data_IF_102534833574
#
_entry.id   IF_102534833574
#
_cell.length_a   1.000
_cell.length_b   1.000
_cell.length_c   1.000
_cell.angle_alpha   90.00
_cell.angle_beta   90.00
_cell.angle_gamma   90.00
#
_symmetry.space_group_name_H-M   'P 1'
#
loop_
_entity.id
_entity.type
_entity.pdbx_description
1 polymer ?
#
# COMPACT_ATOMS: atom_id res chain seq x y z
N UNK A 1 32.34 -8.53 -23.57
CA UNK A 1 31.37 -9.01 -22.71
C UNK A 1 31.34 -9.19 -21.30
N UNK A 2 31.81 -8.73 -20.30
CA UNK A 2 32.43 -9.70 -18.95
C UNK A 2 31.52 -10.14 -18.91
N UNK A 3 31.33 -11.72 -18.12
CA UNK A 3 29.99 -12.11 -17.33
C UNK A 3 30.54 -12.26 -16.47
N UNK A 4 30.37 -11.21 -15.58
CA UNK A 4 30.61 -11.46 -14.32
C UNK A 4 29.73 -12.47 -13.46
N UNK A 5 29.90 -13.95 -12.83
CA UNK A 5 29.32 -14.93 -12.25
C UNK A 5 28.64 -14.11 -11.74
N UNK A 6 27.60 -14.37 -10.96
CA UNK A 6 26.48 -14.42 -10.43
C UNK A 6 26.78 -15.39 -9.50
N UNK A 7 27.62 -15.04 -7.99
CA UNK A 7 27.84 -15.77 -6.77
C UNK A 7 26.76 -16.39 -6.22
N UNK A 8 25.86 -17.43 -6.62
CA UNK A 8 24.98 -17.52 -5.51
C UNK A 8 25.55 -17.58 -4.00
N UNK A 9 24.36 -17.50 -3.58
CA UNK A 9 25.28 -18.21 -1.78
C UNK A 9 24.41 -19.57 -2.03
N UNK A 10 25.11 -20.38 -1.97
CA UNK A 10 24.72 -21.83 -1.44
C UNK A 10 23.88 -21.73 -0.34
N UNK A 11 22.63 -21.69 -0.18
CA UNK A 11 21.92 -22.32 1.02
C UNK A 11 21.84 -23.39 1.02
N UNK A 12 23.06 -23.83 1.51
CA UNK A 12 23.37 -25.09 2.32
C UNK A 12 22.66 -25.71 3.67
N UNK A 13 21.85 -26.77 2.90
CA UNK A 13 21.01 -27.23 4.32
C UNK A 13 22.38 -28.36 4.51
N UNK A 14 22.46 -28.00 5.63
CA UNK A 14 23.68 -29.19 6.69
C UNK A 14 22.76 -29.08 7.86
N UNK A 15 21.95 -29.76 8.29
CA UNK A 15 21.77 -29.73 9.95
C UNK A 15 22.99 -29.88 10.91
N UNK A 16 23.47 -29.11 11.55
CA UNK A 16 24.52 -29.52 12.61
C UNK A 16 23.73 -28.99 13.92
N UNK A 17 22.74 -30.05 14.34
CA UNK A 17 22.31 -29.70 15.80
C UNK A 17 20.76 -30.44 15.91
N UNK A 18 21.09 -31.60 16.78
CA UNK A 18 19.79 -32.59 17.28
C UNK A 18 19.36 -31.83 18.65
N UNK A 19 18.63 -30.71 18.59
CA UNK A 19 17.96 -29.81 19.34
C UNK A 19 16.00 -30.23 19.09
N UNK A 20 15.59 -31.02 19.75
CA UNK A 20 14.49 -30.76 19.58
C UNK A 20 13.65 -29.44 19.86
N UNK A 21 12.78 -28.93 18.85
CA UNK A 21 11.80 -27.84 19.09
C UNK A 21 11.00 -26.66 18.43
N UNK A 22 12.11 -26.08 18.02
CA UNK A 22 12.07 -24.92 17.37
C UNK A 22 12.63 -24.95 16.00
N UNK A 23 11.69 -24.39 14.89
CA UNK A 23 12.28 -24.56 13.27
C UNK A 23 13.45 -23.56 13.22
N UNK A 24 14.50 -24.25 12.42
CA UNK A 24 16.01 -23.62 12.30
C UNK A 24 15.53 -22.70 10.97
N UNK A 25 16.68 -22.41 10.97
CA UNK A 25 16.67 -21.15 9.85
C UNK A 25 17.71 -21.39 8.96
N UNK A 26 17.41 -20.82 7.65
CA UNK A 26 18.81 -21.20 6.70
C UNK A 26 19.99 -20.26 6.98
N UNK A 27 21.21 -20.70 7.20
CA UNK A 27 22.67 -20.51 7.35
C UNK A 27 22.74 -19.88 5.97
N UNK A 28 23.13 -18.95 5.15
CA UNK A 28 23.73 -17.88 4.53
C UNK A 28 25.34 -18.11 4.68
N UNK A 29 25.86 -19.17 3.76
CA UNK A 29 27.38 -19.53 3.21
C UNK A 29 28.19 -18.23 3.42
N UNK A 30 29.01 -17.73 3.80
CA UNK A 30 29.72 -16.61 3.48
C UNK A 30 29.43 -15.50 3.92
N UNK A 31 27.82 -15.17 4.58
CA UNK A 31 26.98 -14.03 4.64
C UNK A 31 27.61 -14.01 6.35
N UNK A 32 28.04 -12.89 6.52
CA UNK A 32 28.24 -12.32 8.05
C UNK A 32 27.10 -12.12 8.44
N UNK A 33 25.75 -12.06 8.39
CA UNK A 33 24.64 -11.66 9.01
C UNK A 33 23.82 -13.41 9.23
N UNK A 34 24.91 -14.41 9.31
CA UNK A 34 24.27 -15.68 9.48
C UNK A 34 22.87 -16.39 8.68
N UNK A 35 21.89 -16.33 9.67
CA UNK A 35 20.78 -16.93 9.28
C UNK A 35 19.92 -15.65 8.31
N UNK A 36 19.99 -14.34 8.54
CA UNK A 36 19.45 -13.05 8.33
C UNK A 36 19.57 -12.90 6.93
N UNK A 37 18.79 -12.24 6.57
CA UNK A 37 18.13 -11.85 5.15
C UNK A 37 17.95 -10.72 4.86
N UNK A 38 18.53 -9.63 4.69
CA UNK A 38 18.03 -8.09 3.99
C UNK A 38 17.47 -7.76 2.50
N UNK A 39 16.57 -7.35 2.90
CA UNK A 39 15.48 -6.70 1.53
C UNK A 39 16.31 -5.11 1.31
N UNK A 40 15.68 -4.49 0.56
CA UNK A 40 16.02 -3.11 -0.21
C UNK A 40 16.14 -2.22 0.70
N UNK A 41 15.33 -2.01 2.03
CA UNK A 41 15.37 -1.21 2.73
C UNK A 41 16.13 -1.83 4.32
N UNK A 42 16.74 -2.50 4.22
CA UNK A 42 17.65 -3.48 5.32
C UNK A 42 16.96 -3.69 6.24
N UNK A 43 15.41 -4.13 5.92
CA UNK A 43 14.71 -5.02 6.87
C UNK A 43 15.07 -5.98 7.44
N UNK A 44 15.17 -6.94 8.54
CA UNK A 44 15.98 -8.39 8.79
C UNK A 44 14.58 -9.36 8.68
N UNK A 45 15.34 -10.66 7.86
CA UNK A 45 14.37 -11.54 7.21
C UNK A 45 15.16 -12.63 7.64
N UNK A 46 14.59 -13.89 7.38
CA UNK A 46 14.41 -15.59 7.51
C UNK A 46 14.17 -16.08 6.97
N UNK A 47 14.54 -17.19 6.22
CA UNK A 47 14.02 -18.03 6.12
C UNK A 47 13.99 -19.36 6.44
N UNK A 48 13.34 -20.03 7.26
CA UNK A 48 12.98 -21.31 7.74
C UNK A 48 13.26 -22.27 7.15
N UNK A 49 13.97 -23.29 7.62
CA UNK A 49 14.68 -24.94 6.88
C UNK A 49 14.21 -25.57 6.39
N UNK A 50 13.01 -26.00 6.80
CA UNK A 50 12.40 -26.84 6.69
C UNK A 50 11.42 -26.39 5.35
N UNK A 51 10.07 -25.25 5.89
CA UNK A 51 9.46 -24.45 4.61
C UNK A 51 9.87 -23.90 4.20
N UNK A 52 11.38 -24.07 3.71
CA UNK A 52 11.65 -22.30 3.05
C UNK A 52 10.69 -20.76 2.64
N UNK A 53 9.97 -20.99 3.83
CA UNK A 53 9.20 -20.04 3.46
C UNK A 53 10.11 -18.69 3.91
N UNK A 54 9.55 -17.41 4.06
CA UNK A 54 10.49 -16.24 4.19
C UNK A 54 9.79 -15.55 5.42
N UNK A 55 10.03 -15.15 7.02
CA UNK A 55 9.60 -14.82 8.00
C UNK A 55 10.44 -13.74 8.50
N UNK A 56 9.12 -12.43 9.10
CA UNK A 56 9.86 -11.39 9.18
C UNK A 56 10.47 -11.19 10.71
N UNK A 57 10.66 -10.41 11.28
CA UNK A 57 11.94 -10.59 12.64
C UNK A 57 10.90 -10.70 13.99
N UNK A 58 9.24 -10.62 13.67
CA UNK A 58 7.60 -10.92 14.52
C UNK A 58 7.15 -12.74 14.78
N UNK A 59 8.53 -12.87 13.46
CA UNK A 59 7.74 -14.74 13.27
C UNK A 59 6.92 -14.44 12.49
N UNK A 60 6.62 -13.64 11.37
CA UNK A 60 5.20 -13.48 10.33
C UNK A 60 6.04 -14.09 8.93
N UNK A 61 4.90 -15.02 8.60
CA UNK A 61 5.07 -16.03 6.90
C UNK A 61 4.70 -14.72 6.10
N UNK A 62 5.38 -15.04 5.04
CA UNK A 62 4.99 -14.48 3.68
C UNK A 62 4.35 -15.65 2.79
N UNK A 63 3.31 -16.17 3.16
CA UNK A 63 2.49 -17.45 2.30
C UNK A 63 2.99 -17.44 0.90
N UNK A 64 3.14 -18.02 0.65
CA UNK A 64 3.46 -18.40 -1.02
C UNK A 64 4.60 -17.64 -1.28
N UNK A 65 5.18 -16.78 -0.50
CA UNK A 65 6.72 -16.91 -1.11
C UNK A 65 7.38 -18.01 -0.54
N UNK A 66 8.66 -18.01 -1.14
CA UNK A 66 9.73 -19.39 -0.71
C UNK A 66 10.74 -18.96 -1.44
N UNK A 67 12.11 -19.69 -0.77
CA UNK A 67 13.45 -19.76 -1.19
C UNK A 67 14.31 -21.04 -1.44
N UNK A 68 14.26 -21.96 -2.65
CA UNK A 68 14.56 -23.23 -2.30
C UNK A 68 15.99 -23.11 -1.90
N UNK A 69 16.75 -24.34 -2.39
CA UNK A 69 17.66 -24.85 -2.32
C UNK A 69 19.16 -23.98 -2.50
N UNK A 70 18.33 -23.66 -4.15
CA UNK A 70 19.64 -22.76 -5.21
C UNK A 70 19.50 -21.44 -4.93
N UNK A 71 19.03 -20.99 -3.55
CA UNK A 71 18.78 -19.83 -3.14
C UNK A 71 17.67 -18.54 -4.19
N UNK A 72 17.26 -19.44 -4.85
CA UNK A 72 15.78 -18.79 -5.83
C UNK A 72 14.71 -18.51 -5.14
N UNK A 73 14.12 -16.81 -5.22
CA UNK A 73 12.66 -16.91 -4.43
C UNK A 73 12.00 -17.01 -5.68
N UNK A 74 10.73 -17.50 -4.98
CA UNK A 74 9.64 -17.87 -5.84
C UNK A 74 8.39 -17.38 -5.35
N UNK A 75 7.27 -16.48 -5.80
CA UNK A 75 6.16 -16.48 -5.27
C UNK A 75 4.93 -17.15 -6.35
N UNK A 76 4.40 -17.99 -5.51
CA UNK A 76 2.77 -18.97 -6.43
C UNK A 76 3.98 -19.74 -7.32
N UNK A 77 4.50 -20.41 -6.89
CA UNK A 77 5.74 -21.05 -7.75
C UNK A 77 6.73 -20.34 -8.90
N UNK A 78 6.39 -19.10 -8.90
CA UNK A 78 6.92 -18.46 -10.10
C UNK A 78 8.30 -18.05 -9.61
N UNK A 79 9.28 -17.97 -9.77
CA UNK A 79 11.08 -17.50 -9.49
C UNK A 79 10.54 -15.81 -9.69
N UNK A 80 11.03 -15.10 -8.77
CA UNK A 80 11.19 -13.95 -8.52
C UNK A 80 12.42 -12.73 -8.33
N UNK A 81 12.90 -13.59 -7.71
CA UNK A 81 14.12 -13.07 -7.46
C UNK A 81 15.44 -14.34 -7.03
N UNK A 82 16.18 -13.58 -6.49
CA UNK A 82 17.53 -14.89 -5.91
C UNK A 82 17.63 -14.06 -4.62
N UNK A 83 18.35 -14.85 -3.50
CA UNK A 83 18.93 -14.40 -1.92
C UNK A 83 20.50 -14.13 -2.45
N UNK A 84 21.65 -13.35 -2.65
CA UNK A 84 22.61 -12.90 -3.23
C UNK A 84 23.99 -12.25 -2.05
N UNK A 85 24.54 -12.81 -1.81
CA UNK A 85 25.79 -12.36 -1.09
C UNK A 85 25.85 -10.62 -2.05
N UNK A 86 26.11 -9.81 -1.13
CA UNK A 86 26.17 -8.23 -1.26
C UNK A 86 27.04 -7.56 -0.33
N UNK A 87 27.71 -6.33 -0.76
CA UNK A 87 28.45 -5.79 0.09
C UNK A 87 27.70 -4.95 1.13
N UNK A 88 28.37 -5.19 2.32
CA UNK A 88 27.59 -4.54 3.59
C UNK A 88 28.26 -3.30 3.65
N UNK A 89 28.16 -2.61 4.70
CA UNK A 89 28.64 -0.74 4.80
C UNK A 89 30.22 -1.07 5.04
N UNK A 90 30.82 -2.21 5.85
CA UNK A 90 31.99 -2.21 6.42
C UNK A 90 33.08 -3.36 5.25
N UNK A 91 33.01 -3.08 4.24
CA UNK A 91 33.31 -4.14 2.73
C UNK A 91 33.15 -6.10 3.09
N UNK A 92 32.37 -6.02 4.32
CA UNK A 92 31.54 -7.65 4.34
C UNK A 92 30.55 -7.83 3.48
N UNK A 93 30.63 -9.59 3.29
CA UNK A 93 29.66 -9.87 2.58
C UNK A 93 28.12 -10.08 3.38
N UNK A 94 27.15 -9.86 3.06
CA UNK A 94 26.06 -10.23 3.71
C UNK A 94 24.68 -10.68 2.51
N UNK A 95 23.87 -11.57 3.21
CA UNK A 95 22.57 -12.17 2.25
C UNK A 95 21.58 -11.31 2.30
N UNK A 96 21.00 -10.77 0.74
CA UNK A 96 19.74 -10.00 0.39
C UNK A 96 19.51 -10.53 -0.11
N UNK A 97 17.88 -9.74 0.09
CA UNK A 97 17.17 -10.69 -1.84
C UNK A 97 17.27 -9.48 -2.74
N UNK A 98 17.64 -10.09 -3.91
CA UNK A 98 17.38 -9.82 -4.74
C UNK A 98 16.30 -9.95 -6.40
N UNK A 99 16.18 -9.24 -7.01
CA UNK A 99 15.40 -9.32 -8.02
C UNK A 99 15.98 -9.67 -9.48
N UNK A 100 15.63 -11.17 -10.11
CA UNK A 100 16.06 -11.36 -11.37
C UNK A 100 16.78 -10.56 -12.13
N UNK A 101 16.67 -9.31 -12.08
CA UNK A 101 17.30 -7.83 -12.64
C UNK A 101 18.28 -7.58 -12.17
N UNK A 102 18.63 -8.21 -10.70
CA UNK A 102 19.86 -7.80 -9.58
C UNK A 102 19.57 -6.90 -9.48
N UNK A 103 18.46 -6.50 -9.33
CA UNK A 103 17.83 -5.09 -8.23
C UNK A 103 18.18 -5.49 -6.86
N UNK A 104 18.03 -4.62 -6.01
CA UNK A 104 17.18 -5.04 -4.46
C UNK A 104 15.74 -5.36 -4.58
N UNK A 105 15.51 -6.25 -3.71
CA UNK A 105 13.86 -6.94 -3.46
C UNK A 105 13.59 -6.08 -2.60
N UNK A 106 12.57 -5.28 -2.17
CA UNK A 106 12.02 -5.02 -0.72
C UNK A 106 10.51 -5.70 -0.50
N UNK A 107 10.80 -6.40 0.59
CA UNK A 107 9.54 -7.50 0.90
C UNK A 107 8.94 -6.29 2.09
N UNK A 108 7.47 -6.24 2.18
CA UNK A 108 6.35 -5.24 2.95
C UNK A 108 5.38 -6.61 3.26
N UNK A 109 5.27 -6.79 4.97
CA UNK A 109 4.47 -7.42 5.32
C UNK A 109 3.27 -6.84 5.78
N UNK A 110 1.77 -7.13 5.38
CA UNK A 110 0.69 -6.28 5.58
C UNK A 110 -0.01 -7.25 6.83
N UNK A 111 -1.05 -6.31 7.20
CA UNK A 111 -1.98 -6.64 8.63
C UNK A 111 -2.40 -7.96 9.05
N UNK A 112 -2.35 -8.78 7.68
CA UNK A 112 -3.93 -10.18 7.73
C UNK A 112 -2.59 -10.68 7.45
N UNK A 113 -1.36 -10.84 7.50
CA UNK A 113 -0.25 -12.17 6.70
C UNK A 113 -0.09 -12.02 5.49
N UNK A 114 -0.98 -10.99 4.79
CA UNK A 114 -0.48 -10.88 3.01
C UNK A 114 0.80 -10.03 3.11
N UNK A 115 1.95 -10.33 1.83
CA UNK A 115 2.53 -9.44 1.37
C UNK A 115 2.83 -8.67 0.29
N UNK A 116 3.46 -8.01 0.23
CA UNK A 116 3.63 -7.67 -1.46
C UNK A 116 5.53 -7.65 -1.31
N UNK A 117 5.66 -7.47 -2.84
CA UNK A 117 6.80 -7.23 -3.10
C UNK A 117 7.33 -6.26 -3.83
N UNK A 118 8.49 -5.32 -4.55
CA UNK A 118 8.81 -4.59 -5.20
C UNK A 118 10.20 -4.82 -5.26
N UNK A 119 11.02 -4.75 -6.89
CA UNK A 119 12.30 -4.61 -7.22
C UNK A 119 12.58 -3.16 -7.70
N UNK A 120 13.43 -2.93 -7.24
CA UNK A 120 13.80 -1.39 -7.24
C UNK A 120 14.37 -1.67 -8.96
N UNK A 121 14.35 -0.75 -9.92
CA UNK A 121 14.65 -0.62 -10.93
C UNK A 121 17.04 -0.39 -11.08
N UNK A 122 17.60 -1.53 -11.74
CA UNK A 122 18.58 -1.49 -11.80
C UNK A 122 19.11 0.06 -12.13
N UNK A 123 19.89 0.32 -10.86
CA UNK A 123 20.62 1.90 -11.14
C UNK A 123 21.41 2.04 -12.07
N UNK A 124 20.79 2.80 -13.71
CA UNK A 124 21.12 2.98 -14.89
C UNK A 124 21.58 4.21 -14.52
N UNK A 125 22.86 4.20 -14.72
CA UNK A 125 23.66 5.74 -14.27
C UNK A 125 23.02 6.47 -15.65
N UNK A 126 23.01 7.59 -15.01
CA UNK A 126 22.49 8.81 -16.03
C UNK A 126 22.03 10.05 -15.87
N UNK A 127 22.66 10.72 -15.12
CA UNK A 127 21.88 12.04 -14.92
C UNK A 127 21.72 13.16 -15.82
N UNK A 128 20.23 13.68 -15.62
CA UNK A 128 20.03 15.28 -16.08
C UNK A 128 19.17 15.59 -16.07
N UNK A 129 18.61 16.52 -15.24
CA UNK A 129 17.17 17.26 -15.25
C UNK A 129 16.22 17.13 -14.14
N UNK A 130 16.53 18.05 -13.40
CA UNK A 130 15.28 18.74 -12.65
C UNK A 130 14.22 19.34 -13.41
N UNK A 131 12.85 18.73 -13.61
CA UNK A 131 12.07 19.05 -14.66
C UNK A 131 10.86 18.03 -14.23
N UNK A 132 9.88 18.30 -14.69
CA UNK A 132 8.77 17.79 -14.31
C UNK A 132 8.49 15.97 -15.16
N UNK A 133 8.11 15.24 -14.46
CA UNK A 133 8.39 13.63 -14.32
C UNK A 133 7.98 13.70 -15.52
N UNK A 134 8.67 13.42 -16.84
CA UNK A 134 8.00 12.86 -17.94
C UNK A 134 7.18 11.64 -18.41
N UNK A 135 6.02 11.88 -18.06
CA UNK A 135 5.58 10.14 -18.47
C UNK A 135 4.76 9.47 -16.89
N UNK A 136 3.81 8.99 -16.42
CA UNK A 136 3.54 7.68 -15.98
C UNK A 136 4.06 6.25 -17.25
N UNK A 137 5.36 5.79 -16.41
CA UNK A 137 5.51 4.56 -17.14
C UNK A 137 4.43 3.07 -17.25
N UNK A 138 4.90 2.37 -18.09
CA UNK A 138 3.86 1.38 -18.03
C UNK A 138 3.80 0.31 -16.60
N UNK A 139 2.74 -0.24 -16.74
CA UNK A 139 2.36 -1.15 -15.61
C UNK A 139 3.49 -2.20 -15.23
N UNK A 140 3.91 -2.26 -14.07
CA UNK A 140 4.87 -3.50 -13.82
C UNK A 140 4.01 -5.08 -13.77
N UNK A 141 4.79 -6.40 -13.52
CA UNK A 141 3.75 -7.47 -13.82
C UNK A 141 3.20 -7.91 -12.59
N UNK A 142 2.82 -6.65 -11.31
CA UNK A 142 2.20 -6.68 -9.94
C UNK A 142 0.68 -5.95 -10.63
N UNK A 143 0.88 -4.80 -11.32
CA UNK A 143 -0.12 -4.01 -11.79
C UNK A 143 -0.16 -2.63 -11.26
N UNK A 144 0.96 -2.30 -10.73
CA UNK A 144 1.25 -1.02 -10.36
C UNK A 144 2.07 -0.22 -11.60
N UNK A 145 1.94 1.13 -11.42
CA UNK A 145 2.83 2.30 -12.91
C UNK A 145 4.15 1.88 -11.99
N UNK A 146 5.21 1.78 -13.40
CA UNK A 146 6.52 2.52 -13.05
C UNK A 146 6.45 3.92 -13.28
N UNK A 147 7.59 4.44 -12.78
CA UNK A 147 8.18 5.94 -13.18
C UNK A 147 9.33 5.90 -13.69
N UNK A 148 9.40 7.08 -14.82
CA UNK A 148 10.72 6.96 -15.27
C UNK A 148 11.62 7.31 -14.67
N UNK A 149 12.94 7.25 -14.56
CA UNK A 149 13.72 7.64 -14.13
C UNK A 149 13.72 7.39 -12.35
N UNK A 150 12.69 6.48 -11.56
CA UNK A 150 12.51 6.12 -10.36
C UNK A 150 13.26 4.70 -10.16
N UNK A 151 14.67 4.80 -9.30
CA UNK A 151 15.19 4.39 -8.78
C UNK A 151 14.28 3.19 -7.89
N UNK A 152 13.22 3.58 -7.31
CA UNK A 152 11.97 2.97 -6.20
C UNK A 152 11.28 1.93 -6.77
N UNK A 153 11.27 1.67 -8.01
CA UNK A 153 10.71 0.70 -8.84
C UNK A 153 9.37 1.28 -9.36
N UNK A 154 7.88 0.63 -8.87
CA UNK A 154 6.84 1.39 -8.90
C UNK A 154 6.60 2.46 -7.29
N UNK A 155 7.36 2.51 -6.41
CA UNK A 155 7.16 3.21 -5.15
C UNK A 155 7.07 4.49 -5.61
N UNK A 156 6.49 5.22 -5.00
CA UNK A 156 5.91 6.65 -4.76
C UNK A 156 6.42 7.19 -3.24
N UNK A 157 7.11 8.11 -2.80
CA UNK A 157 7.12 8.36 -1.45
C UNK A 157 6.53 9.63 -1.16
N UNK A 158 6.54 9.61 0.17
CA UNK A 158 5.46 10.86 0.47
C UNK A 158 6.52 11.78 1.27
N UNK A 159 6.15 12.34 2.14
CA UNK A 159 7.20 13.44 2.83
C UNK A 159 7.93 13.24 4.22
N UNK A 160 7.23 11.98 4.80
CA UNK A 160 8.21 11.22 5.99
C UNK A 160 8.90 9.57 5.25
N UNK A 161 8.79 9.71 3.88
CA UNK A 161 8.99 8.62 3.60
C UNK A 161 8.25 7.41 3.69
N UNK A 162 6.79 7.46 3.93
CA UNK A 162 6.12 6.51 3.51
C UNK A 162 6.40 5.73 2.34
N UNK A 163 5.36 4.59 2.28
CA UNK A 163 5.52 3.70 0.99
C UNK A 163 4.02 4.24 0.00
N UNK A 164 4.34 4.42 -1.06
CA UNK A 164 3.03 4.32 -1.85
C UNK A 164 3.26 4.01 -2.91
N UNK A 165 1.82 3.32 -3.85
CA UNK A 165 2.11 2.78 -4.81
C UNK A 165 0.84 3.23 -5.60
N UNK A 166 0.94 3.00 -7.19
CA UNK A 166 -0.01 3.36 -8.33
C UNK A 166 -0.32 2.90 -9.21
N UNK A 167 -2.19 2.20 -8.52
CA UNK A 167 -2.31 0.63 -9.57
C UNK A 167 -2.25 1.36 -10.70
N UNK A 168 -1.99 0.60 -11.85
CA UNK A 168 -1.83 0.71 -13.65
C UNK A 168 -3.39 1.07 -14.16
N UNK A 169 -4.35 0.34 -13.47
CA UNK A 169 -5.03 0.15 -13.82
C UNK A 169 -6.71 0.87 -13.68
N UNK A 170 -6.45 1.57 -12.76
CA UNK A 170 -7.76 2.81 -12.00
C UNK A 170 -6.51 4.11 -11.88
N UNK A 171 -4.93 3.97 -11.61
CA UNK A 171 -4.88 5.09 -11.29
C UNK A 171 -4.31 5.29 -9.71
N UNK A 172 -5.12 5.08 -8.48
CA UNK A 172 -5.52 4.99 -7.52
C UNK A 172 -4.25 4.95 -6.99
N UNK A 173 -3.83 6.18 -5.95
CA UNK A 173 -2.66 5.61 -4.89
C UNK A 173 -3.40 4.35 -3.93
N UNK A 174 -2.06 3.40 -3.89
CA UNK A 174 -2.45 2.57 -2.79
C UNK A 174 -1.63 2.61 -1.26
N UNK A 175 -2.00 2.85 -0.50
CA UNK A 175 -0.74 2.65 0.39
C UNK A 175 0.08 1.51 0.47
N UNK A 176 0.90 1.34 1.95
CA UNK A 176 1.48 0.11 2.39
C UNK A 176 0.87 -0.84 2.51
N UNK A 177 -0.20 -0.51 3.57
CA UNK A 177 -1.62 -1.95 3.68
C UNK A 177 -1.98 -2.23 2.47
N UNK A 178 -2.14 -1.81 1.38
CA UNK A 178 -3.12 -2.06 0.33
C UNK A 178 -4.10 -1.37 0.13
N UNK A 179 -4.34 -0.35 1.03
CA UNK A 179 -5.66 0.66 0.90
C UNK A 179 -5.53 1.77 0.13
N UNK A 180 -6.16 1.68 -1.05
CA UNK A 180 -6.65 2.21 -2.17
C UNK A 180 -7.20 3.53 -1.39
N UNK A 181 -6.21 4.87 -1.45
CA UNK A 181 -6.74 6.39 -1.08
C UNK A 181 -7.20 7.23 -1.93
N UNK A 182 -8.61 6.57 -2.24
CA UNK A 182 -9.56 6.76 -3.18
C UNK A 182 -9.87 8.16 -3.09
N UNK A 183 -10.50 8.73 -4.42
CA UNK A 183 -10.00 9.87 -4.68
C UNK A 183 -8.29 10.90 -4.86
N UNK A 184 -7.48 10.03 -4.63
CA UNK A 184 -6.41 10.23 -4.91
C UNK A 184 -6.01 9.50 -5.81
N UNK A 185 -5.86 10.00 -6.76
CA UNK A 185 -5.23 9.47 -8.39
C UNK A 185 -4.20 9.96 -9.03
N UNK A 186 -3.11 9.52 -9.83
CA UNK A 186 -1.74 9.80 -10.59
C UNK A 186 -2.14 9.82 -12.26
N UNK A 187 -2.52 10.59 -12.73
CA UNK A 187 -3.02 11.01 -14.32
C UNK A 187 -1.90 10.48 -14.61
N UNK A 188 -2.38 10.30 -16.49
CA UNK A 188 -1.20 9.66 -17.20
C UNK A 188 0.29 10.82 -17.23
N UNK A 189 -0.31 12.16 -17.53
CA UNK A 189 0.60 13.23 -16.85
C UNK A 189 1.98 13.14 -15.86
N UNK A 190 1.43 12.33 -14.29
CA UNK A 190 2.38 12.37 -13.57
C UNK A 190 1.40 13.12 -11.85
N UNK A 191 0.56 13.91 -12.88
CA UNK A 191 -0.30 14.68 -11.93
C UNK A 191 -0.81 13.78 -10.91
N UNK A 192 -0.88 14.51 -9.49
CA UNK A 192 -1.46 13.93 -8.46
C UNK A 192 -2.88 14.58 -8.16
N UNK A 193 -4.01 13.73 -8.51
CA UNK A 193 -5.50 14.68 -8.63
C UNK A 193 -6.19 13.80 -7.35
N UNK A 194 -6.69 15.23 -6.34
CA UNK A 194 -7.76 14.91 -5.14
C UNK A 194 -9.09 15.24 -6.10
N UNK A 195 -10.26 13.85 -6.15
CA UNK A 195 -11.01 13.85 -6.97
C UNK A 195 -11.33 14.91 -8.05
N UNK A 196 -10.36 14.79 -8.85
CA UNK A 196 -10.03 15.22 -10.11
C UNK A 196 -9.89 16.62 -9.72
N UNK A 197 -9.25 17.28 -9.02
CA UNK A 197 -8.46 18.88 -8.82
C UNK A 197 -7.14 18.60 -8.50
N UNK A 198 -6.26 18.83 -9.26
CA UNK A 198 -4.58 19.03 -9.13
C UNK A 198 -4.03 19.33 -8.00
N UNK A 199 -3.69 18.60 -7.05
CA UNK A 199 -3.22 18.92 -5.68
C UNK A 199 -1.44 18.72 -5.60
N UNK A 200 -1.11 18.40 -6.73
CA UNK A 200 0.62 17.74 -6.90
C UNK A 200 0.65 17.11 -8.72
N UNK A 201 1.83 17.18 -8.32
CA UNK A 201 2.43 15.94 -9.32
C UNK A 201 3.42 14.57 -8.78
N UNK A 202 3.70 13.50 -9.25
CA UNK A 202 4.81 13.10 -8.85
C UNK A 202 6.05 13.38 -9.44
N UNK A 203 7.29 13.47 -8.58
CA UNK A 203 8.29 13.75 -9.22
C UNK A 203 9.74 13.39 -8.96
N UNK A 204 10.29 13.82 -9.64
CA UNK A 204 11.83 12.91 -9.17
C UNK A 204 12.56 13.54 -8.11
N UNK A 205 12.97 12.88 -6.81
CA UNK A 205 13.85 13.50 -5.89
C UNK A 205 14.93 13.09 -6.09
N UNK A 206 16.44 13.36 -5.17
CA UNK A 206 17.32 12.25 -5.12
C UNK A 206 17.60 11.71 -4.10
N UNK A 207 17.87 10.46 -4.22
CA UNK A 207 17.88 9.23 -3.48
C UNK A 207 19.25 9.21 -2.94
N UNK A 208 18.94 8.57 -1.37
CA UNK A 208 19.85 8.22 -0.30
C UNK A 208 21.22 7.57 -1.39
N UNK A 209 20.91 6.77 -2.68
CA UNK A 209 22.39 6.43 -3.38
C UNK A 209 22.40 6.84 -4.61
N UNK A 210 21.81 7.78 -4.45
CA UNK A 210 22.44 8.46 -5.82
C UNK A 210 21.08 8.31 -7.19
N UNK A 211 20.32 7.42 -6.76
CA UNK A 211 19.13 7.04 -8.10
C UNK A 211 18.61 7.96 -7.53
N UNK A 212 17.61 8.83 -8.68
CA UNK A 212 16.29 9.74 -8.50
C UNK A 212 15.13 8.84 -8.12
N UNK A 213 14.59 8.81 -7.18
CA UNK A 213 13.43 8.09 -6.70
C UNK A 213 11.58 9.18 -6.90
N UNK A 214 10.89 8.56 -7.00
CA UNK A 214 9.40 8.94 -6.89
C UNK A 214 9.21 9.87 -6.07
N UNK A 215 8.30 11.03 -5.67
CA UNK A 215 7.94 11.63 -4.76
C UNK A 215 6.74 12.08 -5.11
N UNK A 216 5.78 12.16 -3.92
CA UNK A 216 4.59 13.15 -4.24
C UNK A 216 5.02 14.63 -3.62
N UNK A 217 4.71 15.41 -4.90
CA UNK A 217 5.25 16.46 -4.77
C UNK A 217 3.76 17.16 -4.68
N UNK A 218 3.67 18.70 -3.51
CA UNK A 218 2.80 19.92 -3.98
C UNK A 218 2.80 20.87 -5.31
N UNK A 219 1.72 21.41 -5.31
CA UNK A 219 1.79 22.35 -6.38
C UNK A 219 2.86 23.43 -5.73
N UNK A 220 2.71 23.78 -4.38
CA UNK A 220 4.25 24.59 -4.58
C UNK A 220 5.25 24.19 -4.45
N UNK A 221 5.71 22.84 -4.88
CA UNK A 221 7.38 22.02 -5.01
C UNK A 221 7.50 21.81 -3.92
N UNK A 222 6.86 21.14 -2.46
CA UNK A 222 7.00 21.10 -1.57
C UNK A 222 7.19 19.43 -1.48
N UNK A 223 7.47 19.03 -0.40
CA UNK A 223 7.01 17.52 -0.34
C UNK A 223 5.05 17.62 0.24
N UNK A 224 4.47 16.68 -0.28
CA UNK A 224 3.44 16.09 0.28
C UNK A 224 3.33 14.82 1.21
N UNK A 225 2.92 15.08 2.31
CA UNK A 225 2.27 14.02 3.53
C UNK A 225 1.27 13.51 3.48
N UNK A 226 1.42 12.58 3.52
CA UNK A 226 -0.05 11.09 3.08
C UNK A 226 -0.30 10.47 4.38
N UNK A 227 -0.79 11.19 5.22
CA UNK A 227 -1.36 10.11 6.30
C UNK A 227 -2.72 9.75 6.43
N UNK A 228 -2.69 7.74 6.45
CA UNK A 228 -3.76 7.23 6.31
C UNK A 228 -4.05 6.80 7.68
N UNK A 229 -5.59 6.73 7.71
CA UNK A 229 -5.60 6.85 9.63
C UNK A 229 -7.55 5.70 9.33
N UNK A 230 -7.70 5.60 10.18
CA UNK A 230 -9.09 4.77 10.18
C UNK A 230 -10.37 4.89 9.79
N UNK A 231 -10.21 7.30 9.73
CA UNK A 231 -11.46 7.33 9.27
C UNK A 231 -11.01 8.00 7.72
N UNK A 232 -9.87 7.22 6.93
CA UNK A 232 -9.63 7.78 6.09
C UNK A 232 -8.13 8.26 5.31
N UNK A 233 -7.92 8.89 4.45
CA UNK A 233 -6.75 9.15 4.82
C UNK A 233 -6.64 11.02 4.51
N UNK A 234 -5.82 11.52 4.56
CA UNK A 234 -5.14 12.67 4.53
C UNK A 234 -4.17 13.42 3.54
N UNK A 235 -3.88 14.96 3.09
CA UNK A 235 -2.76 15.17 2.79
C UNK A 235 -2.37 16.66 3.42
N UNK A 236 -0.54 16.42 3.34
CA UNK A 236 -0.67 17.93 3.91
C UNK A 236 0.53 18.37 3.04
N UNK A 237 0.56 19.46 2.38
CA UNK A 237 2.06 20.37 2.08
C UNK A 237 2.63 20.88 2.85
N UNK A 238 4.06 20.86 3.34
CA UNK A 238 4.38 21.72 4.28
C UNK A 238 4.35 23.24 3.62
N UNK A 239 4.29 23.82 4.16
CA UNK A 239 3.98 25.25 4.13
C UNK A 239 5.43 25.76 4.24
N UNK A 240 5.74 26.64 3.06
CA UNK A 240 7.04 26.65 2.93
C UNK A 240 8.19 27.54 4.06
N UNK A 241 8.34 26.49 4.72
CA UNK A 241 9.59 26.95 5.99
C UNK A 241 11.28 27.38 5.25
N UNK A 242 10.79 28.75 4.63
CA UNK A 242 12.24 28.97 3.87
C UNK A 242 12.29 30.42 3.94
N UNK A 243 13.10 31.07 4.85
CA UNK A 243 13.69 32.33 4.87
C UNK A 243 14.11 32.71 3.49
N UNK A 244 13.74 33.89 2.72
CA UNK A 244 14.43 34.40 2.31
C UNK A 244 14.28 34.85 0.28
N UNK A 245 13.30 35.55 -0.34
CA UNK A 245 14.14 36.52 -1.10
C UNK A 245 13.34 36.45 -2.34
N UNK A 246 12.06 37.63 -2.45
CA UNK A 246 12.34 38.43 -3.36
C UNK A 246 10.32 37.46 -4.56
N UNK A 247 9.49 38.38 -4.35
CA UNK A 247 8.19 38.25 -5.98
C UNK A 247 8.97 38.53 -6.80
N UNK A 248 7.22 37.68 -7.74
CA UNK A 248 6.26 38.36 -7.87
C UNK A 248 5.13 37.30 -8.23
N UNK A 249 3.42 37.80 -8.09
CA UNK A 249 2.40 37.15 -8.55
C UNK A 249 1.82 36.06 -8.51
N UNK A 250 0.87 35.83 -7.17
CA UNK A 250 -0.39 36.40 -7.90
C UNK A 250 -1.32 35.62 -8.21
N UNK A 251 -2.14 34.61 -7.17
CA UNK A 251 -3.46 33.45 -7.55
C UNK A 251 -3.86 33.54 -6.00
N UNK A 252 -4.70 34.22 -5.52
CA UNK A 252 -6.04 33.57 -4.49
C UNK A 252 -6.37 32.24 -5.22
N UNK A 253 -6.11 31.13 -4.78
CA UNK A 253 -6.93 30.42 -5.03
C UNK A 253 -7.54 29.42 -4.25
N UNK A 254 -8.63 29.83 -3.38
CA UNK A 254 -9.79 29.10 -2.48
C UNK A 254 -9.09 27.80 -1.52
N UNK A 255 -8.76 28.28 -0.43
CA UNK A 255 -9.58 26.99 0.55
C UNK A 255 -11.40 26.59 0.57
N UNK A 256 -11.17 25.93 -0.16
CA UNK A 256 -12.89 25.63 0.14
C UNK A 256 -12.67 25.43 1.39
N UNK A 257 -13.48 26.08 2.31
CA UNK A 257 -13.96 25.27 3.51
C UNK A 257 -14.76 24.47 3.58
N UNK A 258 -14.17 23.27 3.77
CA UNK A 258 -14.71 22.26 3.78
C UNK A 258 -15.53 22.36 5.32
N UNK A 259 -16.85 22.40 4.81
CA UNK A 259 -17.76 22.37 6.38
C UNK A 259 -17.50 21.10 6.93
N UNK A 260 -16.76 21.08 8.34
CA UNK A 260 -16.50 20.20 9.13
C UNK A 260 -17.93 19.20 9.13
N UNK A 261 -17.78 17.68 8.37
CA UNK A 261 -18.82 17.23 8.32
C UNK A 261 -18.54 16.17 9.36
N UNK A 262 -20.11 16.38 10.05
CA UNK A 262 -19.79 15.31 11.22
C UNK A 262 -20.66 13.79 11.04
N UNK A 263 -20.16 12.55 11.08
CA UNK A 263 -20.36 11.26 11.16
C UNK A 263 -21.27 10.77 12.04
N UNK A 264 -21.73 9.82 11.89
CA UNK A 264 -22.71 8.42 13.19
C UNK A 264 -21.70 7.36 13.44
N UNK A 265 -20.83 7.74 14.81
CA UNK A 265 -20.45 6.76 15.39
C UNK A 265 -21.18 5.69 15.84
N UNK A 266 -20.59 4.56 15.78
CA UNK A 266 -21.36 3.45 15.98
C UNK A 266 -20.78 2.75 17.47
N UNK A 267 -21.71 3.02 18.33
CA UNK A 267 -21.13 2.78 19.82
C UNK A 267 -21.01 1.12 19.93
N UNK A 268 -20.26 0.60 20.28
CA UNK A 268 -19.46 -0.61 20.33
C UNK A 268 -18.88 -1.72 19.29
N UNK A 269 -18.56 -0.16 18.23
CA UNK A 269 -17.35 -1.25 17.29
C UNK A 269 -16.55 -0.34 17.11
N UNK A 270 -15.35 -1.38 16.90
CA UNK A 270 -13.75 -1.17 16.81
C UNK A 270 -13.59 -0.14 15.60
N UNK A 271 -14.47 0.03 14.34
CA UNK A 271 -13.89 0.76 13.78
C UNK A 271 -15.19 2.37 13.42
N UNK A 272 -15.73 2.55 15.21
CA UNK A 272 -15.89 3.37 15.23
C UNK A 272 -17.18 4.20 14.63
N UNK A 273 -16.67 5.26 13.33
CA UNK A 273 -17.76 5.74 12.55
C UNK A 273 -18.14 5.01 10.93
N UNK A 274 -16.89 4.50 10.90
CA UNK A 274 -16.73 3.34 9.16
C UNK A 274 -17.52 1.96 9.31
N UNK A 275 -18.52 1.95 8.64
CA UNK A 275 -19.13 1.15 8.25
C UNK A 275 -18.32 0.28 6.59
N UNK A 276 -18.34 -0.94 6.79
CA UNK A 276 -18.03 -1.62 5.16
C UNK A 276 -18.35 -2.81 4.67
N UNK A 277 -18.77 -2.91 3.66
CA UNK A 277 -19.44 -3.47 2.80
C UNK A 277 -18.61 -4.47 2.41
N UNK A 278 -19.18 -5.43 1.76
CA UNK A 278 -18.58 -7.42 1.58
C UNK A 278 -17.66 -7.09 0.83
N UNK A 279 -16.70 -5.94 0.21
CA UNK A 279 -15.74 -5.87 -0.39
C UNK A 279 -14.51 -5.09 0.33
N UNK A 280 -14.70 -4.23 1.97
CA UNK A 280 -14.33 -3.65 2.50
C UNK A 280 -14.23 -2.61 2.40
N UNK A 281 -14.79 -1.95 1.73
CA UNK A 281 -14.70 -0.41 1.10
C UNK A 281 -15.60 0.07 2.13
N UNK A 282 -15.08 0.94 2.57
CA UNK A 282 -14.93 2.01 3.45
C UNK A 282 -16.47 3.30 3.59
N UNK A 283 -17.56 3.02 4.16
CA UNK A 283 -18.61 4.12 4.18
C UNK A 283 -19.10 4.61 5.24
N UNK A 284 -19.38 5.98 5.58
CA UNK A 284 -19.66 6.57 6.55
C UNK A 284 -21.24 6.79 6.59
N UNK A 285 -21.90 7.12 7.20
CA UNK A 285 -23.47 8.48 7.52
C UNK A 285 -22.67 9.35 8.18
N UNK A 286 -23.81 10.33 7.34
CA UNK A 286 -23.36 11.27 7.66
C UNK A 286 -24.85 11.83 8.90
N UNK A 287 -24.20 12.51 9.63
CA UNK A 287 -25.08 12.70 10.90
C UNK A 287 -26.00 13.40 11.08
N UNK A 288 -26.00 14.59 10.07
CA UNK A 288 -27.16 15.66 9.63
C UNK A 288 -27.98 15.00 8.50
N UNK A 289 -27.51 14.52 7.35
CA UNK A 289 -28.20 14.36 6.02
C UNK A 289 -28.72 12.73 6.67
N UNK A 290 -28.02 11.99 7.16
CA UNK A 290 -28.26 11.05 7.80
C UNK A 290 -27.99 9.63 5.89
N UNK A 291 -27.24 10.95 5.33
CA UNK A 291 -27.12 9.72 3.70
C UNK A 291 -25.76 9.25 3.85
N UNK A 292 -25.32 7.92 2.85
CA UNK A 292 -24.07 7.35 2.77
C UNK A 292 -23.10 8.49 2.63
N UNK A 293 -22.23 8.37 3.00
CA UNK A 293 -21.16 9.24 2.35
C UNK A 293 -20.15 7.59 2.14
N UNK A 294 -19.39 7.97 0.80
CA UNK A 294 -17.92 7.23 0.16
C UNK A 294 -16.80 7.90 0.93
N UNK A 295 -16.22 7.04 1.93
CA UNK A 295 -14.75 7.49 2.17
C UNK A 295 -13.60 7.67 1.08
N UNK A 296 -14.21 7.27 0.26
CA UNK A 296 -13.75 6.51 -0.44
C UNK A 296 -13.46 7.82 -2.30
N UNK A 297 -14.68 8.41 -2.25
CA UNK A 297 -15.19 9.45 -3.09
C UNK A 297 -15.21 10.56 -2.65
N UNK A 298 -15.07 10.73 -1.36
CA UNK A 298 -15.60 11.83 -0.66
C UNK A 298 -17.12 12.72 -1.34
N UNK A 299 -17.70 11.77 -1.14
CA UNK A 299 -19.18 12.01 -1.95
C UNK A 299 -20.25 11.17 -0.95
N UNK A 300 -21.37 12.20 -0.60
CA UNK A 300 -22.01 11.65 -0.15
C UNK A 300 -23.42 11.36 -1.02
N UNK A 301 -23.95 10.05 -1.21
CA UNK A 301 -25.41 9.58 -2.17
C UNK A 301 -26.78 9.80 -0.96
N UNK A 302 -26.94 11.01 -1.62
CA UNK A 302 -28.65 11.36 -1.22
C UNK A 302 -29.20 10.27 -1.60
N UNK A 303 -29.31 9.27 -2.46
CA UNK A 303 -30.61 8.14 -2.55
C UNK A 303 -29.87 6.96 -2.05
N UNK A 304 -29.43 6.42 -0.81
CA UNK A 304 -29.09 5.88 -0.18
C UNK A 304 -28.57 6.35 1.32
N UNK A 305 -29.81 6.41 2.33
CA UNK A 305 -30.18 7.43 3.28
C UNK A 305 -30.36 6.48 4.62
N UNK A 306 -30.28 6.44 5.54
CA UNK A 306 -30.83 5.61 7.08
C UNK A 306 -32.18 6.13 7.25
N UNK A 307 -33.08 5.36 7.26
CA UNK A 307 -34.53 6.22 7.93
C UNK A 307 -34.05 6.26 9.18
N UNK A 308 -35.25 7.18 9.55
CA UNK A 308 -35.11 7.62 10.77
C UNK A 308 -34.97 7.42 11.92
N UNK A 309 -34.56 7.63 13.19
CA UNK A 309 -33.65 6.72 14.11
C UNK A 309 -34.26 5.21 13.65
N UNK A 310 -33.39 4.72 12.90
CA UNK A 310 -33.16 3.13 12.96
C UNK A 310 -31.92 3.05 11.96
N UNK A 311 -31.30 1.79 12.17
CA UNK A 311 -29.79 1.32 11.44
C UNK A 311 -30.55 0.62 9.96
N UNK A 312 -31.36 0.87 9.22
CA UNK A 312 -31.93 0.15 8.19
C UNK A 312 -32.31 1.30 7.33
N UNK A 313 -31.66 0.68 5.58
CA UNK A 313 -31.84 1.63 4.52
C UNK A 313 -32.68 0.81 3.51
N UNK A 314 -33.18 1.48 2.73
CA UNK A 314 -34.49 1.22 1.67
C UNK A 314 -33.71 1.79 0.66
N UNK A 315 -33.51 0.73 -0.22
CA UNK A 315 -32.91 1.21 -1.72
C UNK A 315 -33.53 -0.19 -2.57
N UNK A 316 -33.99 0.66 -3.86
CA UNK A 316 -34.43 -0.22 -4.83
C UNK A 316 -35.49 -0.92 -4.24
N UNK A 317 -36.46 -0.69 -3.37
CA UNK A 317 -37.70 -1.40 -3.12
C UNK A 317 -36.78 -3.09 -1.92
N UNK A 318 -35.20 -3.13 -2.31
CA UNK A 318 -34.76 -3.90 -0.75
C UNK A 318 -34.68 -3.28 0.85
N UNK A 319 -34.79 -3.89 1.59
CA UNK A 319 -33.73 -3.81 2.89
C UNK A 319 -32.67 -3.97 3.31
N UNK A 320 -32.00 -3.04 3.79
CA UNK A 320 -30.58 -3.09 3.95
C UNK A 320 -30.75 -2.85 5.58
N UNK A 321 -29.27 -3.00 6.22
CA UNK A 321 -28.86 -2.94 7.88
C UNK A 321 -27.88 -2.58 7.76
N UNK A 322 -27.40 -1.68 8.72
CA UNK A 322 -25.94 -1.29 9.70
C UNK A 322 -25.83 -2.43 10.20
N UNK A 323 -25.19 -3.25 10.39
CA UNK A 323 -24.96 -4.13 11.53
C UNK A 323 -23.83 -4.66 12.27
N UNK A 324 -23.91 -4.80 13.79
CA UNK A 324 -22.64 -5.09 14.24
C UNK A 324 -22.28 -6.57 13.74
N UNK A 325 -20.77 -7.28 13.51
CA UNK A 325 -20.46 -8.06 13.01
C UNK A 325 -19.33 -8.32 13.58
N UNK A 326 -18.90 -9.84 13.86
CA UNK A 326 -17.39 -9.69 14.07
C UNK A 326 -16.60 -10.34 12.97
N UNK A 327 -15.45 -9.63 12.89
CA UNK A 327 -14.73 -9.39 12.15
C UNK A 327 -13.65 -11.01 12.05
N UNK A 328 -13.23 -11.10 10.94
CA UNK A 328 -11.97 -12.69 10.83
C UNK A 328 -11.31 -12.58 12.09
N UNK A 329 -10.91 -11.31 12.76
CA UNK A 329 -9.92 -11.55 14.17
C UNK A 329 -10.69 -11.29 15.34
N UNK A 330 -11.69 -11.40 15.09
CA UNK A 330 -13.18 -11.54 16.88
C UNK A 330 -13.25 -10.16 16.81
N UNK A 331 -13.28 -9.39 16.57
CA UNK A 331 -13.53 -8.11 16.74
C UNK A 331 -15.21 -7.69 16.52
N UNK A 332 -15.89 -6.80 16.87
CA UNK A 332 -17.04 -6.49 17.04
C UNK A 332 -16.92 -5.20 15.81
N UNK A 333 -17.12 -5.24 14.75
CA UNK A 333 -17.01 -4.09 13.53
C UNK A 333 -18.26 -3.85 12.75
N UNK A 334 -18.88 -2.88 12.03
CA UNK A 334 -19.62 -2.48 11.96
C UNK A 334 -19.93 -2.55 10.45
N UNK A 335 -21.01 -3.81 8.74
CA UNK A 335 -20.90 -3.86 8.10
C UNK A 335 -22.72 -3.55 7.81
N UNK A 336 -22.46 -3.78 6.16
CA UNK A 336 -24.20 -3.56 6.06
C UNK A 336 -24.37 -4.77 5.17
N UNK A 337 -25.40 -5.14 5.87
CA UNK A 337 -26.02 -6.42 5.73
C UNK A 337 -27.46 -6.49 4.93
N UNK A 338 -27.84 -7.41 4.08
CA UNK A 338 -29.60 -7.31 3.38
C UNK A 338 -29.96 -7.84 4.77
N UNK A 339 -31.76 -8.15 4.44
CA UNK A 339 -32.90 -8.08 5.33
C UNK A 339 -32.33 -9.75 5.81
N UNK A 340 -32.15 -10.68 4.84
CA UNK A 340 -31.97 -12.13 5.21
C UNK A 340 -30.06 -12.13 5.92
N UNK A 341 -29.61 -10.97 5.72
CA UNK A 341 -28.04 -11.07 7.20
C UNK A 341 -26.66 -11.41 6.16
N UNK A 342 -27.31 -11.35 5.11
CA UNK A 342 -26.15 -11.56 4.37
C UNK A 342 -25.28 -10.21 3.56
N UNK A 343 -23.62 -10.15 3.72
CA UNK A 343 -23.10 -8.71 3.54
C UNK A 343 -23.89 -8.09 2.15
N UNK A 344 -23.81 -7.17 2.31
CA UNK A 344 -24.08 -6.31 0.90
C UNK A 344 -22.76 -5.27 0.47
N UNK A 345 -22.30 -5.35 -0.72
CA UNK A 345 -21.82 -5.28 -1.53
C UNK A 345 -21.90 -3.68 -2.19
N UNK A 346 -21.49 -2.56 -2.07
CA UNK A 346 -22.16 -1.62 -2.94
C UNK A 346 -21.26 -1.06 -4.01
N UNK A 347 -22.04 -1.00 -5.30
CA UNK A 347 -21.58 -0.34 -6.43
C UNK A 347 -22.07 0.81 -6.46
N UNK A 348 -20.62 1.65 -6.40
CA UNK A 348 -20.79 3.29 -6.99
C UNK A 348 -20.77 3.76 -8.00
N UNK A 349 -21.61 4.76 -9.20
CA UNK A 349 -21.39 5.64 -10.28
C UNK A 349 -20.78 6.78 -9.84
N UNK A 350 -20.18 7.35 -10.70
CA UNK A 350 -19.36 8.52 -10.36
C UNK A 350 -20.77 9.66 -9.22
N UNK A 351 -21.73 9.74 -9.56
CA UNK A 351 -22.85 10.50 -8.65
C UNK A 351 -23.65 10.27 -7.73
N UNK A 352 -24.00 8.22 -7.59
CA UNK A 352 -25.10 7.59 -6.99
C UNK A 352 -24.53 6.04 -6.66
N UNK A 353 -25.28 5.62 -5.99
CA UNK A 353 -25.48 3.95 -5.56
C UNK A 353 -26.02 3.63 -7.10
N UNK A 354 -25.40 2.66 -8.18
CA UNK A 354 -26.21 2.16 -8.81
C UNK A 354 -26.35 0.56 -8.21
N UNK A 355 -25.91 0.08 -7.36
CA UNK A 355 -26.88 -1.54 -7.59
C UNK A 355 -25.94 -1.56 -6.03
N UNK A 356 -26.73 -2.35 -5.49
CA UNK A 356 -26.12 -2.95 -4.19
C UNK A 356 -26.33 -4.85 -4.50
N UNK A 357 -25.23 -5.70 -4.31
CA UNK A 357 -25.26 -6.92 -4.46
C UNK A 357 -25.08 -7.62 -2.96
N UNK A 358 -25.95 -8.98 -3.18
CA UNK A 358 -25.77 -9.47 -1.85
C UNK A 358 -24.91 -10.83 -1.82
N UNK A 359 -23.90 -10.71 -1.34
CA UNK A 359 -22.95 -11.99 -0.90
C UNK A 359 -23.30 -13.29 -1.00
N UNK A 360 -22.50 -14.30 -0.90
CA UNK A 360 -23.16 -15.60 -0.03
C UNK A 360 -22.09 -15.82 1.17
N UNK A 361 -22.09 -14.80 1.51
CA UNK A 361 -20.94 -14.60 2.87
C UNK A 361 -22.21 -13.95 3.93
N UNK A 362 -21.91 -15.29 5.25
CA UNK A 362 -23.58 -14.98 6.08
C UNK A 362 -22.71 -14.33 7.51
N UNK A 363 -22.17 -13.10 8.03
CA UNK A 363 -21.19 -12.85 8.95
C UNK A 363 -21.93 -13.00 10.30
N UNK A 364 -21.02 -13.38 11.41
CA UNK A 364 -21.63 -14.11 12.78
C UNK A 364 -21.73 -12.40 13.42
N UNK A 365 -23.00 -12.30 13.95
CA UNK A 365 -23.24 -11.31 14.77
C UNK A 365 -22.86 -10.85 16.16
N UNK A 366 -22.45 -9.85 16.66
CA UNK A 366 -21.94 -9.42 17.82
C UNK A 366 -22.75 -7.93 18.10
#
# INVERSE_FOLDING_TARGET
>A
MVATGVVGCGGGGEDEGSGSGTGGYVNWNNSTNGAVVVDADNEEFRVVSDSRQIEDRSGKQARGMTVDSDARVFVEGRQVGVVQLVDGSNGTKIAAFRCLNGSAMDITFQADNTYSYACAAPASGGSTGAGAATGTGGADSTGYLTFQGNGNGTVVLDSDDERFQVAAATRTVVDRSGVRLSGLVVDSGGNVLRNGVTIGAVTLASGTGGSPVAVFSCNNGSRMNLTVGVQGWGQTCASDSTGAGNQAGGSTGGSSGGQSRSFITWTGSANGEVVLDASNDPFKFNSATRCLYSVNRDMEYGNFCLASGSASISFGGTTYSVTRLLSTSNTCIVGLTTADGYKADIVTDATRIDNIRATTDRPVAC
#
